data_IF_850013961547
#
_entry.id   IF_850013961547
#
_cell.length_a   1.000
_cell.length_b   1.000
_cell.length_c   1.000
_cell.angle_alpha   90.00
_cell.angle_beta   90.00
_cell.angle_gamma   90.00
#
_symmetry.space_group_name_H-M   'P 1'
#
loop_
_entity.id
_entity.type
_entity.pdbx_description
1 polymer ?
#
# COMPACT_ATOMS: atom_id res chain seq x y z
N UNK A 1 -27.98 13.47 -34.85
CA UNK A 1 -27.03 12.93 -35.06
C UNK A 1 -26.63 13.55 -33.01
N UNK A 2 -26.90 13.15 -32.22
CA UNK A 2 -26.90 13.09 -30.82
C UNK A 2 -25.68 13.29 -30.35
N UNK A 3 -25.02 14.77 -30.19
CA UNK A 3 -23.85 15.51 -30.07
C UNK A 3 -23.73 15.58 -28.48
N UNK A 4 -23.51 14.64 -27.66
CA UNK A 4 -23.41 14.59 -26.34
C UNK A 4 -22.17 14.76 -26.13
N UNK A 5 -22.55 16.29 -25.29
CA UNK A 5 -21.79 16.87 -24.74
C UNK A 5 -21.45 16.59 -23.49
N UNK A 6 -20.25 15.90 -23.25
CA UNK A 6 -19.94 15.43 -21.98
C UNK A 6 -19.20 16.51 -20.86
N UNK A 7 -20.61 16.73 -20.03
CA UNK A 7 -20.24 17.71 -19.12
C UNK A 7 -19.26 17.14 -17.53
N UNK A 8 -17.82 17.32 -18.29
CA UNK A 8 -16.68 16.97 -17.56
C UNK A 8 -17.09 17.63 -15.92
N UNK A 9 -17.02 16.77 -14.59
CA UNK A 9 -17.31 17.53 -13.50
C UNK A 9 -16.33 16.84 -12.57
N UNK A 10 -16.35 17.97 -11.58
CA UNK A 10 -14.98 18.35 -11.20
C UNK A 10 -15.19 17.14 -9.59
N UNK A 11 -13.81 16.43 -9.10
CA UNK A 11 -13.75 16.05 -7.97
C UNK A 11 -13.72 17.21 -7.14
N UNK A 12 -14.39 16.71 -5.52
CA UNK A 12 -14.04 18.19 -5.01
C UNK A 12 -13.25 17.81 -3.65
N UNK A 13 -12.21 16.69 -3.70
CA UNK A 13 -11.48 16.25 -3.14
C UNK A 13 -9.61 16.80 -3.78
N UNK A 14 -9.59 15.87 -4.94
CA UNK A 14 -8.15 16.05 -5.96
C UNK A 14 -8.45 16.94 -6.85
N UNK A 15 -9.57 17.51 -7.14
CA UNK A 15 -9.60 18.13 -8.45
C UNK A 15 -9.32 18.13 -10.05
N UNK A 16 -9.49 16.56 -10.03
CA UNK A 16 -9.49 16.41 -11.35
C UNK A 16 -11.12 16.22 -11.64
N UNK A 17 -10.76 16.75 -12.92
CA UNK A 17 -11.94 16.52 -14.03
C UNK A 17 -12.41 15.12 -14.13
N UNK A 18 -13.45 14.46 -14.04
CA UNK A 18 -13.86 13.09 -14.65
C UNK A 18 -14.99 13.13 -15.22
N UNK A 19 -15.53 12.67 -16.13
CA UNK A 19 -16.84 12.29 -17.13
C UNK A 19 -17.96 11.90 -16.80
N UNK A 20 -17.44 11.05 -15.37
CA UNK A 20 -18.58 10.29 -14.55
C UNK A 20 -17.95 10.46 -13.08
N UNK A 21 -17.77 11.40 -12.07
CA UNK A 21 -17.81 11.39 -10.89
C UNK A 21 -19.02 10.60 -9.80
N UNK A 22 -18.63 9.86 -8.88
CA UNK A 22 -19.51 9.98 -8.01
C UNK A 22 -20.03 10.65 -6.98
N UNK A 23 -21.19 10.46 -5.96
CA UNK A 23 -21.83 11.83 -5.47
C UNK A 23 -22.14 10.79 -4.16
N UNK A 24 -22.00 11.44 -3.14
CA UNK A 24 -21.58 11.54 -1.57
C UNK A 24 -23.57 11.37 -1.53
N UNK A 25 -23.64 10.11 -0.42
CA UNK A 25 -24.97 10.60 0.02
C UNK A 25 -25.50 11.24 0.85
N UNK A 26 -24.40 11.46 1.94
CA UNK A 26 -24.72 12.12 3.17
C UNK A 26 -24.42 13.88 3.17
N UNK A 27 -22.90 14.23 2.37
CA UNK A 27 -22.90 15.63 2.25
C UNK A 27 -23.18 15.75 0.47
N UNK A 28 -23.44 14.95 -1.09
CA UNK A 28 -23.97 15.52 -2.04
C UNK A 28 -22.00 15.75 -2.91
N UNK A 29 -21.32 15.51 -2.01
CA UNK A 29 -20.48 15.76 -2.39
C UNK A 29 -19.45 14.89 -3.87
N UNK A 30 -19.07 15.73 -4.75
CA UNK A 30 -18.38 14.82 -5.82
C UNK A 30 -17.06 14.12 -6.04
N UNK A 31 -16.90 13.06 -6.04
CA UNK A 31 -15.63 12.18 -5.71
C UNK A 31 -15.58 11.40 -7.14
N UNK A 32 -14.07 10.82 -7.19
CA UNK A 32 -13.75 10.30 -8.48
C UNK A 32 -13.62 9.17 -8.34
N UNK A 33 -13.37 8.37 -7.17
CA UNK A 33 -12.59 7.09 -6.35
C UNK A 33 -12.48 6.88 -5.40
N UNK A 34 -12.45 5.66 -4.55
CA UNK A 34 -12.52 5.32 -3.16
C UNK A 34 -11.43 6.03 -2.40
N UNK A 35 -10.18 6.38 -2.97
CA UNK A 35 -8.97 7.06 -2.28
C UNK A 35 -9.76 8.91 -1.96
N UNK A 36 -10.34 8.98 -2.86
CA UNK A 36 -10.96 10.41 -2.56
C UNK A 36 -12.33 9.91 -1.42
N UNK A 37 -12.67 9.34 -2.13
CA UNK A 37 -13.85 9.16 -0.91
C UNK A 37 -13.59 9.00 0.61
N UNK A 38 -12.37 8.33 0.78
CA UNK A 38 -11.79 8.02 2.58
C UNK A 38 -10.56 9.22 2.60
N UNK A 39 -10.72 9.96 1.39
CA UNK A 39 -9.68 11.66 2.15
C UNK A 39 -9.91 11.93 3.18
N UNK A 40 -8.78 12.81 4.41
CA UNK A 40 -9.01 13.45 5.19
C UNK A 40 -10.16 14.23 5.12
N UNK A 41 -9.62 14.57 3.76
CA UNK A 41 -11.22 15.88 3.49
C UNK A 41 -12.79 15.36 3.77
N UNK A 42 -12.92 14.42 3.55
CA UNK A 42 -14.35 13.74 3.38
C UNK A 42 -14.05 12.42 4.54
N UNK A 43 -13.55 12.65 5.50
CA UNK A 43 -13.21 11.45 6.82
C UNK A 43 -14.89 10.97 7.44
N UNK A 44 -15.35 12.56 7.61
CA UNK A 44 -16.54 12.54 8.75
C UNK A 44 -17.67 11.58 8.10
N UNK A 45 -18.09 11.94 6.70
CA UNK A 45 -18.81 10.73 6.03
C UNK A 45 -18.75 9.22 5.66
N UNK A 46 -16.98 9.40 5.56
CA UNK A 46 -16.54 8.18 5.28
C UNK A 46 -16.84 7.34 6.76
N UNK A 47 -15.90 7.84 7.89
CA UNK A 47 -16.09 6.76 9.18
C UNK A 47 -17.38 6.73 9.68
N UNK A 48 -18.47 7.76 9.48
CA UNK A 48 -20.27 7.39 10.05
C UNK A 48 -20.39 6.01 9.29
N UNK A 49 -20.06 6.06 7.69
CA UNK A 49 -20.34 4.62 7.45
C UNK A 49 -19.80 3.76 7.51
N UNK A 50 -18.63 3.80 7.80
CA UNK A 50 -17.82 2.49 8.30
C UNK A 50 -18.31 1.83 9.55
N UNK A 51 -18.21 2.83 10.94
CA UNK A 51 -19.02 2.49 11.77
C UNK A 51 -20.09 1.70 12.05
N UNK A 52 -20.97 2.01 10.65
CA UNK A 52 -22.16 1.45 10.66
C UNK A 52 -22.33 0.44 10.36
N UNK A 53 -21.76 0.31 9.35
CA UNK A 53 -21.08 -1.29 8.63
C UNK A 53 -20.99 -2.44 9.64
N UNK A 54 -19.64 -1.99 10.37
CA UNK A 54 -19.32 -2.45 11.29
C UNK A 54 -20.21 -2.88 12.26
N UNK A 55 -20.97 -1.91 12.90
CA UNK A 55 -22.20 -2.34 14.02
C UNK A 55 -23.04 -3.22 13.98
N UNK A 56 -23.34 -3.03 12.04
CA UNK A 56 -24.37 -3.90 11.57
C UNK A 56 -24.08 -5.38 11.63
N UNK A 57 -22.84 -5.59 10.78
CA UNK A 57 -22.13 -7.19 10.71
C UNK A 57 -21.85 -7.45 12.45
N UNK A 58 -21.91 -6.68 13.80
CA UNK A 58 -21.39 -7.17 14.52
C UNK A 58 -23.12 -7.19 15.36
N UNK A 59 -23.78 -6.92 15.35
CA UNK A 59 -25.12 -6.86 15.61
C UNK A 59 -25.92 -8.20 14.78
N UNK A 60 -25.64 -8.79 13.62
CA UNK A 60 -26.53 -9.67 13.62
C UNK A 60 -25.48 -10.67 14.27
N UNK A 61 -24.01 -10.94 14.42
CA UNK A 61 -23.38 -11.86 14.88
C UNK A 61 -23.20 -11.34 16.10
N UNK A 62 -25.32 -12.34 17.06
CA UNK A 62 -24.45 -12.42 18.72
C UNK A 62 -24.06 -13.61 18.45
N UNK A 63 -22.93 -13.40 19.15
CA UNK A 63 -22.02 -14.46 20.05
C UNK A 63 -22.93 -15.33 20.54
N UNK A 64 -22.93 -16.71 20.20
CA UNK A 64 -23.69 -17.36 20.75
C UNK A 64 -22.76 -17.93 22.12
N UNK A 65 -22.97 -16.92 23.04
CA UNK A 65 -22.61 -17.25 24.34
C UNK A 65 -23.89 -17.97 25.11
N UNK A 66 -23.88 -18.72 24.41
CA UNK A 66 -25.05 -20.29 24.97
C UNK A 66 -23.62 -21.13 26.01
N UNK A 67 -23.99 -20.53 27.53
CA UNK A 67 -23.50 -21.04 28.67
C UNK A 67 -21.84 -20.65 28.83
N UNK A 68 -21.10 -20.83 27.63
CA UNK A 68 -19.53 -21.10 28.20
C UNK A 68 -18.94 -19.85 28.27
N UNK A 69 -19.84 -18.80 27.74
CA UNK A 69 -19.04 -17.39 27.76
C UNK A 69 -18.99 -16.67 29.24
N UNK A 70 -20.58 -16.97 30.29
CA UNK A 70 -20.22 -16.63 31.50
C UNK A 70 -19.41 -17.54 32.44
N UNK A 71 -19.58 -18.92 32.06
CA UNK A 71 -18.48 -19.65 32.94
C UNK A 71 -17.24 -19.13 32.95
N UNK A 72 -16.22 -18.82 31.61
CA UNK A 72 -15.14 -18.19 31.32
C UNK A 72 -15.17 -16.87 32.17
N UNK A 73 -16.35 -16.26 31.67
CA UNK A 73 -15.90 -14.95 32.49
C UNK A 73 -16.07 -14.66 34.05
N UNK A 74 -16.82 -15.60 34.78
CA UNK A 74 -16.93 -15.73 36.26
C UNK A 74 -15.62 -16.37 36.69
N UNK A 75 -14.64 -17.66 36.10
CA UNK A 75 -13.81 -18.24 36.46
C UNK A 75 -12.39 -17.23 36.23
N UNK A 76 -12.84 -16.25 34.73
CA UNK A 76 -11.70 -15.35 35.02
C UNK A 76 -12.00 -14.29 36.24
N UNK A 77 -12.69 -13.91 36.52
CA UNK A 77 -13.04 -13.07 37.92
C UNK A 77 -12.50 -13.89 39.13
N UNK A 78 -13.17 -15.15 39.58
CA UNK A 78 -12.31 -15.62 40.38
C UNK A 78 -10.74 -15.75 40.19
N UNK A 79 -10.46 -15.84 39.73
CA UNK A 79 -8.88 -15.45 39.29
C UNK A 79 -7.92 -13.98 39.63
N UNK A 80 -8.82 -13.11 39.28
CA UNK A 80 -8.55 -11.71 39.13
C UNK A 80 -8.43 -11.72 40.87
N UNK A 81 -9.63 -12.05 41.69
CA UNK A 81 -9.90 -12.09 43.04
C UNK A 81 -9.07 -12.70 43.90
N UNK A 82 -7.79 -13.70 43.10
CA UNK A 82 -7.18 -14.51 43.84
C UNK A 82 -7.41 -15.35 44.51
N UNK A 83 -8.58 -16.13 44.21
CA UNK A 83 -8.70 -18.11 44.27
C UNK A 83 -8.47 -18.77 43.50
N UNK A 84 -7.02 -19.36 43.84
CA UNK A 84 -6.27 -20.29 43.21
C UNK A 84 -7.18 -21.35 43.43
N UNK A 85 -8.15 -21.87 43.99
CA UNK A 85 -8.36 -23.09 44.81
C UNK A 85 -8.53 -24.12 44.09
N UNK A 86 -9.44 -23.93 42.61
CA UNK A 86 -10.05 -24.59 41.40
C UNK A 86 -9.49 -24.83 40.39
N UNK A 87 -7.70 -24.51 40.98
CA UNK A 87 -6.80 -25.63 39.75
C UNK A 87 -6.09 -26.17 40.39
N UNK A 88 -6.81 -27.60 39.64
CA UNK A 88 -6.21 -28.78 39.79
C UNK A 88 -4.71 -28.91 38.93
N UNK A 89 -3.87 -29.38 39.79
CA UNK A 89 -2.50 -29.38 38.79
C UNK A 89 -2.77 -29.97 37.42
N UNK A 90 -3.31 -29.97 36.12
CA UNK A 90 -3.66 -30.20 35.28
C UNK A 90 -2.93 -31.18 35.17
N UNK A 91 -2.53 -32.77 34.34
CA UNK A 91 -1.61 -33.29 34.08
C UNK A 91 -0.91 -32.32 33.12
N UNK A 92 0.67 -32.23 33.04
CA UNK A 92 1.58 -31.54 32.06
C UNK A 92 1.32 -32.03 30.54
N UNK A 93 0.19 -31.05 30.09
CA UNK A 93 -0.26 -31.10 29.01
C UNK A 93 1.06 -32.21 28.30
N UNK A 94 0.97 -33.03 28.02
CA UNK A 94 1.85 -34.35 27.22
C UNK A 94 1.09 -34.33 25.46
N UNK A 95 1.85 -32.51 24.93
CA UNK A 95 1.88 -32.45 23.40
C UNK A 95 2.18 -33.65 22.40
N UNK A 96 1.33 -34.94 22.95
CA UNK A 96 1.50 -35.81 21.97
C UNK A 96 0.32 -36.30 20.86
N UNK A 97 0.02 -35.04 20.61
CA UNK A 97 -0.64 -35.20 19.17
C UNK A 97 0.79 -35.49 18.26
N UNK A 98 0.99 -36.62 17.90
CA UNK A 98 1.94 -36.86 16.83
C UNK A 98 1.18 -36.26 15.36
N UNK A 99 1.16 -35.09 15.08
CA UNK A 99 1.18 -34.64 13.59
C UNK A 99 2.37 -33.64 13.77
N UNK A 100 3.63 -34.50 13.41
CA UNK A 100 5.13 -33.90 13.14
C UNK A 100 4.61 -33.33 11.94
N UNK A 101 3.82 -32.48 11.50
CA UNK A 101 4.11 -30.92 10.40
C UNK A 101 5.40 -29.96 10.70
N UNK A 102 6.22 -30.68 10.31
CA UNK A 102 7.92 -30.74 10.09
C UNK A 102 7.86 -28.70 10.55
N UNK A 103 8.32 -28.56 11.24
CA UNK A 103 8.89 -26.59 11.85
C UNK A 103 9.23 -25.81 10.28
N UNK A 104 9.14 -26.71 9.74
CA UNK A 104 9.38 -26.16 8.10
C UNK A 104 7.93 -25.88 7.47
N UNK A 105 7.35 -26.33 7.71
CA UNK A 105 6.20 -26.25 7.17
C UNK A 105 5.15 -24.94 7.19
N UNK A 106 5.50 -24.88 8.88
CA UNK A 106 4.68 -23.44 9.22
C UNK A 106 5.74 -22.17 8.72
N UNK A 107 6.92 -22.20 8.76
CA UNK A 107 7.68 -21.06 8.20
C UNK A 107 7.63 -20.71 6.58
N UNK A 108 6.95 -22.05 6.16
CA UNK A 108 6.62 -22.01 4.60
C UNK A 108 5.33 -20.75 4.56
N UNK A 109 4.69 -21.50 5.12
CA UNK A 109 3.38 -21.03 5.27
C UNK A 109 3.08 -19.34 5.56
N UNK A 110 4.08 -18.67 6.34
CA UNK A 110 4.10 -17.45 6.85
C UNK A 110 4.70 -16.86 6.10
N UNK A 111 5.91 -17.30 5.15
CA UNK A 111 6.75 -16.79 4.28
C UNK A 111 5.46 -16.61 2.73
N UNK A 112 4.99 -17.63 2.54
CA UNK A 112 3.65 -17.22 1.24
C UNK A 112 2.88 -16.18 1.90
N UNK A 113 2.20 -16.15 3.15
CA UNK A 113 1.54 -15.56 3.17
C UNK A 113 1.98 -14.02 3.48
N UNK A 114 3.39 -13.70 4.02
CA UNK A 114 4.23 -12.81 3.96
C UNK A 114 4.56 -11.70 2.31
N UNK A 115 5.19 -12.90 1.77
CA UNK A 115 5.23 -12.89 0.17
C UNK A 115 3.96 -12.12 -0.57
N UNK A 116 2.70 -12.65 -0.05
CA UNK A 116 1.60 -12.34 -0.82
C UNK A 116 1.06 -11.10 -0.07
N UNK A 117 1.36 -10.94 0.96
CA UNK A 117 0.87 -9.25 1.47
C UNK A 117 1.78 -8.10 0.70
N UNK A 118 3.58 -8.69 0.69
CA UNK A 118 4.66 -7.69 0.21
C UNK A 118 4.21 -7.29 -0.97
N UNK A 119 3.91 -8.63 -2.19
CA UNK A 119 3.73 -8.95 -3.48
C UNK A 119 1.89 -7.73 -3.39
N UNK A 120 0.61 -7.77 -2.83
CA UNK A 120 0.07 -6.93 -3.08
C UNK A 120 -0.07 -5.68 -2.64
N UNK A 121 0.92 -5.22 -1.97
CA UNK A 121 1.58 -4.08 -1.39
C UNK A 121 2.02 -3.22 -2.77
N UNK A 122 3.06 -3.65 -3.10
CA UNK A 122 3.47 -3.53 -4.36
C UNK A 122 2.18 -3.29 -5.70
N UNK A 123 1.67 -4.62 -5.57
CA UNK A 123 0.46 -4.45 -6.72
C UNK A 123 0.01 -2.66 -6.26
N UNK A 124 -0.42 -2.61 -5.29
CA UNK A 124 -1.73 -1.79 -5.03
C UNK A 124 -0.82 -0.12 -4.99
N UNK A 125 0.69 0.11 -5.12
CA UNK A 125 1.70 0.56 -5.43
C UNK A 125 2.11 0.49 -6.82
N UNK A 126 2.25 -0.48 -7.72
CA UNK A 126 2.49 -0.99 -8.84
C UNK A 126 1.41 -0.19 -9.93
N UNK A 127 1.87 1.20 -9.84
CA UNK A 127 1.42 1.83 -11.58
C UNK A 127 1.49 0.66 -13.01
N UNK A 128 0.29 0.47 -13.43
CA UNK A 128 0.62 -0.13 -15.02
C UNK A 128 1.42 0.52 -15.64
N UNK A 129 2.36 -0.06 -16.62
CA UNK A 129 3.17 0.68 -17.13
C UNK A 129 2.92 1.51 -18.10
N UNK A 130 1.58 1.13 -18.84
CA UNK A 130 0.60 2.73 -19.62
C UNK A 130 0.36 3.71 -18.54
N UNK A 131 0.09 3.52 -17.10
CA UNK A 131 0.01 4.78 -16.34
C UNK A 131 1.42 6.12 -16.16
N UNK A 132 2.27 4.82 -15.39
CA UNK A 132 3.57 5.43 -15.53
C UNK A 132 3.77 6.34 -17.08
N UNK A 133 3.62 5.70 -17.88
CA UNK A 133 4.23 6.12 -19.57
C UNK A 133 2.70 7.53 -19.53
N UNK A 134 1.57 7.29 -19.06
CA UNK A 134 0.92 9.00 -18.99
C UNK A 134 1.11 9.73 -18.06
N UNK A 135 1.98 9.55 -16.97
CA UNK A 135 2.24 10.45 -15.99
C UNK A 135 3.62 11.18 -16.65
N UNK A 136 4.48 9.74 -17.33
CA UNK A 136 5.57 10.70 -17.62
C UNK A 136 5.38 11.77 -19.41
N UNK A 137 4.49 11.26 -20.07
CA UNK A 137 3.55 12.66 -20.95
C UNK A 137 3.19 13.71 -20.29
N UNK A 138 2.30 13.88 -19.27
CA UNK A 138 1.79 14.37 -18.79
C UNK A 138 2.75 15.41 -17.62
N UNK A 139 3.83 15.26 -17.52
CA UNK A 139 5.20 15.99 -17.10
C UNK A 139 5.97 16.46 -18.37
N UNK A 140 5.75 15.87 -19.35
CA UNK A 140 6.65 16.69 -20.91
C UNK A 140 7.85 15.28 -20.92
N UNK A 141 7.93 14.92 -20.08
CA UNK A 141 9.16 13.67 -20.23
C UNK A 141 8.49 12.37 -21.57
N UNK A 142 9.51 12.49 -22.44
CA UNK A 142 9.36 11.53 -23.56
C UNK A 142 10.05 10.12 -22.66
N UNK A 143 9.58 8.97 -23.39
CA UNK A 143 10.54 7.64 -23.33
C UNK A 143 11.64 8.04 -24.60
N UNK A 144 11.63 8.97 -25.27
CA UNK A 144 12.93 8.98 -26.36
C UNK A 144 13.87 10.05 -25.83
N UNK A 145 15.11 9.57 -25.57
CA UNK A 145 16.51 10.23 -24.92
C UNK A 145 16.56 11.15 -25.66
N UNK A 146 16.47 11.45 -27.04
CA UNK A 146 16.59 12.18 -28.09
C UNK A 146 15.52 13.16 -27.70
N UNK A 147 14.40 13.41 -27.53
CA UNK A 147 13.29 14.05 -27.32
C UNK A 147 13.19 14.53 -26.05
N UNK A 148 13.97 14.27 -24.62
CA UNK A 148 14.23 14.74 -23.78
C UNK A 148 15.37 15.52 -23.65
N UNK A 149 16.37 14.75 -24.29
CA UNK A 149 17.72 16.19 -25.22
C UNK A 149 17.16 17.03 -25.56
N UNK A 150 16.31 17.26 -26.69
CA UNK A 150 15.64 18.08 -27.13
C UNK A 150 15.06 19.21 -26.28
N UNK A 151 14.64 18.94 -25.22
CA UNK A 151 13.80 19.98 -24.55
C UNK A 151 14.72 20.52 -23.43
N UNK A 152 15.91 20.97 -23.69
CA UNK A 152 17.43 21.29 -22.72
C UNK A 152 17.64 22.58 -24.20
N UNK A 153 17.69 23.32 -23.39
CA UNK A 153 18.33 24.59 -24.12
C UNK A 153 20.02 23.81 -25.09
N UNK A 154 20.60 24.68 -25.80
CA UNK A 154 22.17 23.73 -26.48
C UNK A 154 22.97 24.04 -25.39
N UNK A 155 23.05 25.06 -24.59
CA UNK A 155 24.20 25.22 -23.39
C UNK A 155 23.55 24.17 -22.50
N UNK A 156 22.52 23.97 -21.86
CA UNK A 156 22.14 22.83 -20.48
C UNK A 156 22.93 21.45 -21.87
N UNK A 157 22.50 20.79 -22.88
CA UNK A 157 22.54 19.87 -23.42
C UNK A 157 24.51 19.95 -23.20
N UNK A 158 24.96 20.77 -23.86
CA UNK A 158 26.53 20.45 -23.77
C UNK A 158 27.07 19.96 -22.06
N UNK A 159 26.56 20.98 -21.22
CA UNK A 159 26.41 20.92 -19.75
C UNK A 159 26.60 19.61 -19.24
N UNK A 160 24.70 19.02 -19.92
CA UNK A 160 24.43 17.47 -19.44
C UNK A 160 25.64 16.55 -19.79
N UNK A 161 26.17 16.49 -20.92
CA UNK A 161 27.01 15.45 -21.78
C UNK A 161 29.10 15.78 -21.00
N UNK A 162 29.08 16.72 -20.85
CA UNK A 162 30.43 16.98 -20.49
C UNK A 162 30.58 16.24 -18.90
N UNK A 163 29.32 16.59 -18.02
CA UNK A 163 29.03 15.86 -16.73
C UNK A 163 28.90 14.49 -17.09
N UNK A 164 28.02 14.00 -18.03
CA UNK A 164 28.21 12.51 -17.83
C UNK A 164 29.44 11.99 -18.50
N UNK A 165 29.93 12.69 -18.94
CA UNK A 165 31.10 12.25 -19.44
C UNK A 165 32.39 12.04 -18.87
N UNK A 166 32.73 12.91 -17.90
CA UNK A 166 33.14 12.93 -16.52
C UNK A 166 32.39 12.23 -15.35
N UNK A 167 30.88 11.88 -15.15
CA UNK A 167 31.43 10.70 -14.52
C UNK A 167 31.39 9.16 -14.51
N UNK A 168 31.61 9.03 -16.02
CA UNK A 168 31.70 7.76 -16.55
C UNK A 168 33.38 7.66 -16.47
N UNK A 169 34.06 8.44 -16.19
CA UNK A 169 35.74 8.77 -16.49
C UNK A 169 35.73 8.38 -14.87
N UNK A 170 35.09 8.76 -13.78
CA UNK A 170 35.34 8.60 -12.53
C UNK A 170 34.98 7.07 -12.12
N UNK A 171 33.59 6.96 -12.72
CA UNK A 171 33.38 5.12 -12.60
C UNK A 171 33.96 4.04 -13.09
N UNK A 172 34.57 4.56 -14.15
CA UNK A 172 35.63 3.52 -14.88
C UNK A 172 36.91 3.77 -14.26
N UNK A 173 37.36 5.24 -13.39
CA UNK A 173 38.66 5.02 -12.84
C UNK A 173 39.49 5.14 -13.55
N UNK A 174 39.29 5.64 -15.02
CA UNK A 174 39.98 6.38 -16.00
C UNK A 174 40.88 7.11 -16.18
N UNK A 175 40.71 8.60 -15.03
CA UNK A 175 41.12 9.67 -14.41
C UNK A 175 42.32 9.37 -14.02
N UNK A 176 42.79 8.42 -14.09
CA UNK A 176 44.52 7.97 -13.44
C UNK A 176 45.25 7.06 -14.64
N UNK A 177 45.94 7.80 -15.59
CA UNK A 177 47.05 7.16 -16.40
C UNK A 177 48.44 7.24 -16.00
N UNK A 178 48.53 5.29 -15.31
CA UNK A 178 49.72 5.12 -14.94
C UNK A 178 50.97 4.94 -15.31
N UNK A 179 50.45 5.58 -16.79
CA UNK A 179 51.59 6.03 -17.85
C UNK A 179 52.40 7.45 -17.96
N UNK A 180 51.76 8.30 -17.48
CA UNK A 180 52.60 9.70 -17.45
C UNK A 180 53.76 9.88 -16.61
N UNK A 181 54.42 8.70 -16.11
CA UNK A 181 55.71 9.27 -14.81
C UNK A 181 56.81 8.16 -14.87
N UNK A 182 57.01 8.30 -16.29
CA UNK A 182 58.69 8.14 -16.70
C UNK A 182 59.61 8.23 -17.79
N UNK A 183 59.72 10.01 -17.62
CA UNK A 183 60.68 10.60 -18.75
C UNK A 183 61.42 11.70 -18.00
N UNK A 184 62.31 11.03 -17.16
CA UNK A 184 63.76 11.63 -17.16
C UNK A 184 64.55 11.21 -15.72
#
# INVERSE_FOLDING_TARGET
MASTSATSLQCGICGIERKEPYKCPRCSLLYCTIKCYRNPKHSECSEKFYQEQVQRELSGKKADMSHKGEEYKEKMQKFLDGDWSGIEEGEPLDSDDEDVKNEHDWQREEDEAMKKTVQGAIDDYGLEDDEIERRFIGMGLSDNVDELLNTLTPEEREAFKMLASEMQEEELGLTRSCFSGAQN
#
